data_IF_575248865475
#
_entry.id   IF_575248865475
#
_cell.length_a   1.000
_cell.length_b   1.000
_cell.length_c   1.000
_cell.angle_alpha   90.00
_cell.angle_beta   90.00
_cell.angle_gamma   90.00
#
_symmetry.space_group_name_H-M   'P 1'
#
loop_
_entity.id
_entity.type
_entity.pdbx_description
1 polymer ?
#
# COMPACT_ATOMS: atom_id res chain seq x y z
N UNK A 1 10.25 3.02 9.79
CA UNK A 1 10.55 1.89 9.12
C UNK A 1 10.56 0.69 9.86
N UNK A 2 10.19 -0.28 9.27
CA UNK A 2 9.94 -1.58 9.35
C UNK A 2 11.48 -2.33 9.92
N UNK A 3 11.88 -2.15 11.17
CA UNK A 3 13.10 -3.15 11.49
C UNK A 3 13.07 -4.11 11.55
N UNK A 4 13.90 -5.02 10.47
CA UNK A 4 14.57 -6.41 10.37
C UNK A 4 15.72 -6.69 11.51
N UNK A 5 15.91 -7.73 12.24
CA UNK A 5 17.35 -7.62 13.14
C UNK A 5 17.30 -9.37 12.65
N UNK A 6 18.78 -9.67 12.22
CA UNK A 6 19.48 -10.84 12.06
C UNK A 6 19.76 -11.97 13.22
N UNK A 7 19.04 -12.40 13.94
CA UNK A 7 19.49 -12.94 14.92
C UNK A 7 20.59 -14.01 14.37
N UNK A 8 21.30 -14.62 15.26
CA UNK A 8 22.47 -16.25 14.98
C UNK A 8 22.21 -17.07 15.90
N UNK A 9 21.64 -18.49 15.46
CA UNK A 9 21.35 -19.90 16.11
C UNK A 9 23.08 -20.06 16.04
N UNK A 10 23.48 -20.23 17.26
CA UNK A 10 24.73 -21.73 17.74
C UNK A 10 24.31 -22.45 18.45
N UNK A 11 24.91 -23.46 17.38
CA UNK A 11 24.83 -25.09 18.41
C UNK A 11 25.66 -25.41 18.57
N UNK A 12 26.83 -25.87 19.59
CA UNK A 12 27.82 -26.14 20.13
C UNK A 12 27.61 -27.52 20.43
N UNK A 13 28.39 -28.63 19.95
CA UNK A 13 28.75 -29.65 20.41
C UNK A 13 29.13 -29.83 21.57
N UNK A 14 29.04 -29.92 22.78
CA UNK A 14 29.35 -30.28 24.33
C UNK A 14 30.66 -31.13 24.84
N UNK A 15 31.37 -32.12 24.04
CA UNK A 15 32.01 -32.94 23.66
C UNK A 15 33.30 -32.87 22.86
N UNK A 16 33.34 -32.16 21.91
CA UNK A 16 34.06 -31.63 20.80
C UNK A 16 34.65 -30.18 20.94
N UNK A 17 33.44 -29.26 21.34
CA UNK A 17 33.59 -27.89 21.46
C UNK A 17 33.31 -27.53 19.71
N UNK A 18 32.91 -28.33 18.96
CA UNK A 18 32.84 -28.02 17.96
C UNK A 18 31.12 -27.04 17.90
N UNK A 19 31.02 -25.73 16.59
CA UNK A 19 30.01 -25.34 16.83
C UNK A 19 29.55 -25.47 15.30
N UNK A 20 28.65 -25.52 15.06
CA UNK A 20 27.87 -24.67 13.73
C UNK A 20 26.73 -23.32 14.09
N UNK A 21 26.29 -22.47 13.23
CA UNK A 21 25.21 -21.65 13.23
C UNK A 21 24.72 -21.41 12.15
N UNK A 22 23.51 -21.12 12.06
CA UNK A 22 22.50 -20.35 11.48
C UNK A 22 21.87 -19.00 11.50
N UNK A 23 20.90 -18.62 10.57
CA UNK A 23 20.39 -17.11 11.10
C UNK A 23 19.42 -16.98 10.81
N UNK A 24 18.12 -16.27 11.16
CA UNK A 24 17.04 -15.95 10.94
C UNK A 24 16.78 -14.13 10.83
N UNK A 25 15.98 -13.90 10.08
CA UNK A 25 15.67 -12.17 10.43
C UNK A 25 14.12 -12.60 10.85
N UNK A 26 13.67 -11.23 12.00
CA UNK A 26 13.02 -11.33 12.22
C UNK A 26 12.87 -9.81 12.66
N UNK A 27 11.33 -9.23 12.22
CA UNK A 27 10.94 -8.24 11.70
C UNK A 27 9.76 -7.87 12.18
N UNK A 28 9.20 -6.46 13.11
CA UNK A 28 8.09 -6.41 13.43
C UNK A 28 7.57 -4.70 12.32
N UNK A 29 7.00 -4.61 11.59
CA UNK A 29 6.19 -4.19 11.25
C UNK A 29 5.24 -3.38 11.52
N UNK A 30 4.99 -1.51 11.63
CA UNK A 30 3.94 -1.00 11.92
C UNK A 30 2.89 -1.46 11.05
N UNK A 31 1.72 -1.41 12.07
CA UNK A 31 0.79 -1.58 11.39
C UNK A 31 0.07 -0.85 10.45
N UNK A 32 -1.05 -1.60 9.25
CA UNK A 32 -1.26 -0.51 8.13
C UNK A 32 -2.25 0.25 8.69
N UNK A 33 -2.54 0.98 8.15
CA UNK A 33 -2.79 2.74 8.55
C UNK A 33 -3.73 3.38 7.07
N UNK A 34 -5.16 3.15 6.84
CA UNK A 34 -5.09 3.62 5.93
C UNK A 34 -6.36 4.57 6.72
N UNK A 35 -6.38 6.23 5.71
CA UNK A 35 -7.66 7.24 6.02
C UNK A 35 -8.15 7.99 4.67
N UNK A 36 -8.75 8.21 4.70
CA UNK A 36 -9.65 8.74 3.62
C UNK A 36 -9.40 10.36 3.57
N UNK A 37 -8.85 11.13 2.73
CA UNK A 37 -8.84 12.45 2.70
C UNK A 37 -10.05 13.23 1.85
N UNK A 38 -10.44 12.29 0.60
CA UNK A 38 -11.41 12.88 -0.14
C UNK A 38 -12.98 12.27 -0.34
N UNK A 39 -13.56 12.75 -0.18
CA UNK A 39 -14.76 11.63 -0.38
C UNK A 39 -15.06 11.67 -1.89
N UNK A 40 -15.42 13.33 -2.14
CA UNK A 40 -15.94 12.92 -3.35
C UNK A 40 -14.92 14.32 -4.47
N UNK A 41 -15.09 14.66 -5.77
CA UNK A 41 -14.70 15.69 -6.86
C UNK A 41 -15.00 15.27 -7.91
N UNK A 42 -15.77 16.44 -8.46
CA UNK A 42 -15.95 16.55 -9.79
C UNK A 42 -14.50 17.48 -10.52
N UNK A 43 -14.23 16.60 -11.44
CA UNK A 43 -13.14 16.47 -12.19
C UNK A 43 -13.76 17.53 -13.84
N UNK A 44 -12.83 18.19 -14.40
CA UNK A 44 -12.76 18.99 -15.88
C UNK A 44 -12.16 18.51 -16.54
N UNK A 45 -13.18 18.20 -17.71
CA UNK A 45 -12.62 17.28 -19.13
C UNK A 45 -11.47 18.71 -19.58
N UNK A 46 -10.04 17.54 -20.20
CA UNK A 46 -9.03 18.01 -20.13
C UNK A 46 -8.30 18.66 -19.38
N UNK A 47 -8.09 18.89 -18.16
CA UNK A 47 -7.58 19.47 -16.83
C UNK A 47 -6.67 18.68 -16.21
N UNK A 48 -5.98 19.07 -15.99
CA UNK A 48 -4.74 18.47 -15.36
C UNK A 48 -5.29 18.01 -13.74
N UNK A 49 -5.03 16.61 -13.58
CA UNK A 49 -5.74 16.37 -12.02
C UNK A 49 -4.28 16.02 -10.97
N UNK A 50 -4.11 16.52 -10.33
CA UNK A 50 -3.95 15.58 -9.15
C UNK A 50 -4.60 16.10 -7.83
N UNK A 51 -5.50 14.50 -7.45
CA UNK A 51 -5.50 14.05 -6.13
C UNK A 51 -5.28 13.26 -5.42
N UNK A 52 -5.07 13.05 -3.88
CA UNK A 52 -5.05 12.30 -3.03
C UNK A 52 -5.88 12.03 -1.95
N UNK A 53 -6.77 10.64 -2.51
CA UNK A 53 -7.75 10.58 -1.86
C UNK A 53 -7.58 9.75 -0.63
N UNK A 54 -6.61 9.38 -0.56
CA UNK A 54 -6.41 8.43 0.76
C UNK A 54 -4.67 8.85 1.28
N UNK A 55 -4.16 8.38 2.52
CA UNK A 55 -2.97 8.53 3.25
C UNK A 55 -2.92 7.14 4.08
N UNK A 56 -1.59 6.55 3.10
CA UNK A 56 -1.58 4.92 3.51
C UNK A 56 -0.10 5.49 4.74
N UNK A 57 -0.08 5.03 5.70
CA UNK A 57 0.84 4.44 6.60
C UNK A 57 0.97 3.28 7.37
N UNK A 58 2.13 3.13 7.75
CA UNK A 58 2.69 1.77 8.16
C UNK A 58 2.75 0.74 7.14
N UNK A 59 2.03 -0.81 7.49
CA UNK A 59 2.38 -1.86 7.03
C UNK A 59 3.99 -2.32 6.10
N UNK A 60 3.99 -3.16 5.49
CA UNK A 60 4.80 -3.58 4.97
C UNK A 60 4.96 -3.42 3.10
N UNK A 61 5.18 -2.76 2.87
CA UNK A 61 5.40 -2.32 1.18
C UNK A 61 3.53 -2.11 0.63
N UNK A 62 2.93 -1.40 1.03
CA UNK A 62 1.55 -1.38 0.39
C UNK A 62 1.15 -0.98 -0.75
N UNK A 63 0.11 -1.74 -1.59
CA UNK A 63 -0.03 -1.53 -2.65
C UNK A 63 -1.64 -1.53 -2.69
N UNK A 64 -2.09 -0.06 -3.59
CA UNK A 64 -3.05 0.66 -3.84
C UNK A 64 -3.55 0.34 -4.95
N UNK A 65 -4.75 -0.12 -4.80
CA UNK A 65 -5.97 -0.01 -6.24
C UNK A 65 -6.85 0.30 -6.22
N UNK A 66 -7.70 0.27 -7.19
CA UNK A 66 -8.97 1.17 -7.73
C UNK A 66 -9.99 0.51 -8.26
N UNK A 67 -11.12 0.18 -8.17
CA UNK A 67 -12.32 -0.44 -9.09
C UNK A 67 -13.51 0.58 -8.30
N UNK A 68 -14.02 1.15 -9.96
CA UNK A 68 -14.08 0.05 -11.32
C UNK A 68 -12.64 0.94 -12.21
N UNK A 69 -11.87 0.72 -13.42
CA UNK A 69 -11.33 1.41 -13.93
C UNK A 69 -11.08 2.91 -14.00
N UNK A 70 -10.17 3.53 -13.52
CA UNK A 70 -10.16 5.02 -13.97
C UNK A 70 -10.54 5.42 -15.33
N UNK A 71 -11.25 6.27 -15.93
CA UNK A 71 -11.44 6.98 -16.80
C UNK A 71 -9.80 7.44 -17.51
N UNK A 72 -9.78 7.34 -18.99
CA UNK A 72 -8.92 7.16 -19.60
C UNK A 72 -8.34 8.81 -19.65
N UNK A 73 -6.42 8.52 -19.48
CA UNK A 73 -5.85 9.95 -19.30
C UNK A 73 -5.80 9.87 -17.40
N UNK A 74 -6.29 9.39 -17.08
CA UNK A 74 -6.04 9.20 -15.27
C UNK A 74 -5.28 7.97 -15.25
N UNK A 75 -4.49 7.96 -13.96
CA UNK A 75 -3.39 7.19 -13.54
C UNK A 75 -3.84 7.28 -11.82
N UNK A 76 -3.33 6.10 -11.38
CA UNK A 76 -3.37 5.82 -9.86
C UNK A 76 -1.94 5.46 -9.56
N UNK A 77 -1.42 6.00 -8.83
CA UNK A 77 -0.05 5.83 -8.19
C UNK A 77 -0.49 4.80 -6.89
N UNK A 78 0.35 3.33 -7.37
CA UNK A 78 -0.13 2.20 -6.35
C UNK A 78 0.39 2.66 -5.46
N UNK A 79 2.06 3.18 -4.78
CA UNK A 79 2.16 3.54 -3.75
C UNK A 79 1.74 4.60 -2.63
N UNK A 80 1.37 5.53 -2.95
CA UNK A 80 0.55 6.64 -2.49
C UNK A 80 -1.13 6.82 -2.89
N UNK A 81 -1.40 5.99 -3.56
CA UNK A 81 -2.78 6.28 -3.79
C UNK A 81 -3.44 7.80 -4.27
N UNK A 82 -2.63 8.55 -4.85
CA UNK A 82 -2.40 9.51 -5.93
C UNK A 82 -3.07 9.24 -7.13
N UNK A 83 -3.90 9.88 -7.40
CA UNK A 83 -4.84 10.02 -8.91
C UNK A 83 -4.32 10.98 -9.68
N UNK A 84 -3.80 10.92 -10.86
CA UNK A 84 -2.74 11.89 -11.56
C UNK A 84 -3.15 11.65 -12.93
N UNK A 85 -3.35 12.80 -13.61
CA UNK A 85 -3.28 12.39 -15.25
C UNK A 85 -4.06 13.51 -16.13
N UNK A 86 -5.15 13.55 -16.78
CA UNK A 86 -5.63 14.32 -17.90
C UNK A 86 -6.93 13.28 -18.19
N UNK A 87 -8.70 13.85 -17.99
CA UNK A 87 -9.26 12.88 -18.16
C UNK A 87 -9.96 13.35 -19.95
N UNK A 88 -9.66 12.25 -20.77
CA UNK A 88 -9.75 12.81 -21.97
C UNK A 88 -11.51 11.65 -21.93
N UNK A 89 -12.48 11.38 -21.15
CA UNK A 89 -13.48 11.08 -21.34
C UNK A 89 -14.57 11.26 -20.04
N UNK A 90 -15.67 12.02 -20.80
CA UNK A 90 -16.38 11.97 -19.80
C UNK A 90 -17.27 10.88 -19.16
N UNK A 91 -17.45 11.02 -18.04
CA UNK A 91 -18.04 9.86 -17.25
C UNK A 91 -18.67 10.72 -16.12
N UNK A 92 -19.75 9.95 -16.05
CA UNK A 92 -20.98 10.41 -15.17
C UNK A 92 -20.77 10.00 -13.17
N UNK A 93 -21.40 10.50 -12.54
CA UNK A 93 -21.28 10.13 -11.03
C UNK A 93 -20.57 8.60 -10.71
N UNK A 94 -19.58 8.23 -11.03
CA UNK A 94 -19.14 7.09 -10.37
C UNK A 94 -18.59 6.66 -8.90
N UNK A 95 -18.92 5.63 -8.49
CA UNK A 95 -18.30 5.59 -7.18
C UNK A 95 -17.16 4.50 -7.07
N UNK A 96 -16.41 5.08 -6.54
CA UNK A 96 -14.62 3.90 -6.91
C UNK A 96 -14.57 3.80 -5.41
N UNK A 97 -13.96 2.19 -5.62
CA UNK A 97 -13.45 1.73 -4.36
C UNK A 97 -11.57 1.49 -4.35
N UNK A 98 -11.51 2.12 -3.26
CA UNK A 98 -10.26 2.02 -3.46
C UNK A 98 -9.73 0.84 -2.13
N UNK A 99 -8.69 0.17 -2.55
CA UNK A 99 -8.17 -1.18 -1.60
C UNK A 99 -6.73 -1.03 -1.44
N UNK A 100 -6.31 -1.27 -0.32
CA UNK A 100 -5.30 -1.23 -0.04
C UNK A 100 -4.48 -2.71 0.92
N UNK A 101 -3.47 -3.25 0.22
CA UNK A 101 -3.11 -4.20 0.43
C UNK A 101 -1.52 -4.72 0.63
N UNK A 102 -1.12 -5.44 2.24
CA UNK A 102 0.27 -5.04 2.26
C UNK A 102 0.64 -6.53 2.12
N UNK A 103 1.91 -6.83 2.64
CA UNK A 103 2.63 -7.92 1.97
C UNK A 103 2.24 -8.74 3.42
N UNK A 104 2.07 -8.55 4.40
CA UNK A 104 1.52 -8.84 6.02
C UNK A 104 0.11 -10.03 5.81
N UNK A 105 -0.42 -9.45 5.04
CA UNK A 105 -1.34 -10.61 4.60
C UNK A 105 -2.74 -10.28 6.02
N UNK A 106 -3.06 -8.80 5.72
CA UNK A 106 -4.47 -8.34 7.44
C UNK A 106 -5.33 -7.17 6.49
N UNK A 107 -6.24 -7.02 6.60
CA UNK A 107 -7.64 -7.32 6.12
C UNK A 107 -7.57 -6.10 4.83
N UNK A 108 -8.02 -6.35 3.71
CA UNK A 108 -8.88 -5.32 2.86
C UNK A 108 -9.66 -4.28 3.45
N UNK A 109 -8.76 -2.86 3.94
CA UNK A 109 -9.52 -2.05 4.04
C UNK A 109 -10.27 -1.30 2.73
N UNK A 110 -11.90 -1.76 2.22
CA UNK A 110 -12.47 -0.83 1.34
C UNK A 110 -12.74 0.03 2.00
N UNK A 111 -12.53 1.06 1.00
CA UNK A 111 -12.89 2.43 1.04
C UNK A 111 -13.75 3.30 -0.13
N UNK A 112 -15.00 3.80 0.04
CA UNK A 112 -15.70 3.71 -0.99
C UNK A 112 -15.92 5.53 -0.94
N UNK A 113 -15.39 6.28 -2.03
CA UNK A 113 -15.53 7.00 -2.87
C UNK A 113 -16.96 7.42 -3.52
N UNK A 114 -17.96 8.30 -3.45
CA UNK A 114 -19.52 8.66 -4.34
C UNK A 114 -18.89 9.85 -4.66
#
# INVERSE_FOLDING_TARGET
ASVVTTYTMTVRDGSSGAENSTTFSLGIAPALAVTQSLYSKVLSMNSNVNLTAINVTGGVSPVVSISPSLPQGLNLNASTGEITGIPTVETGATTYTISVTDQNASPVKRLTLS
#
